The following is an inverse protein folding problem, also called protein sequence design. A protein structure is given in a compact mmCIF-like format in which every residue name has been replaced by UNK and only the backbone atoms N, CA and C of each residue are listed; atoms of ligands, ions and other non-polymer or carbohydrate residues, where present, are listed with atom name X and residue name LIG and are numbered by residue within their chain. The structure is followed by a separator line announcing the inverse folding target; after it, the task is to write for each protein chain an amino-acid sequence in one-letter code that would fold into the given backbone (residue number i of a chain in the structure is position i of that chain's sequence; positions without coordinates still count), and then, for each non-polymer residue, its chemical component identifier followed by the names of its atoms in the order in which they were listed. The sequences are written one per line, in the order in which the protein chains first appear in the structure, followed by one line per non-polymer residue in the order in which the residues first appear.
data_IF_940315671889
#
_entry.id   IF_940315671889
#
_cell.length_a   1.000
_cell.length_b   1.000
_cell.length_c   1.000
_cell.angle_alpha   90.00
_cell.angle_beta   90.00
_cell.angle_gamma   90.00
#
_symmetry.space_group_name_H-M   'P 1'
#
loop_
_entity.id
_entity.type
_entity.pdbx_description
1 polymer ?
#
# COMPACT_ATOMS: atom_id res chain seq x y z
N UNK A 1 4.73 -25.76 -12.32
CA UNK A 1 4.45 -24.65 -11.10
C UNK A 1 5.03 -24.99 -10.01
N UNK A 2 6.47 -24.71 -9.50
CA UNK A 2 7.32 -25.08 -8.31
C UNK A 2 6.28 -24.42 -7.17
N UNK A 3 5.77 -25.59 -6.36
CA UNK A 3 5.09 -24.44 -5.37
C UNK A 3 6.58 -24.03 -4.79
N UNK A 4 6.33 -23.05 -3.48
CA UNK A 4 7.21 -22.22 -3.32
C UNK A 4 8.20 -22.71 -2.42
N UNK A 5 9.43 -22.83 -3.25
CA UNK A 5 10.80 -23.72 -2.86
C UNK A 5 10.70 -23.18 -1.29
N UNK A 6 11.06 -24.12 -0.41
CA UNK A 6 11.26 -24.23 1.27
C UNK A 6 11.07 -22.53 2.09
N UNK A 7 10.27 -21.98 1.72
CA UNK A 7 9.49 -20.82 2.69
C UNK A 7 8.55 -20.67 2.81
N UNK A 8 8.15 -20.56 4.01
CA UNK A 8 6.56 -21.01 4.63
C UNK A 8 5.87 -19.58 4.55
N UNK A 9 5.08 -19.07 4.10
CA UNK A 9 4.23 -17.61 3.64
C UNK A 9 2.63 -17.73 4.06
N UNK A 10 2.50 -16.84 4.76
CA UNK A 10 1.39 -16.55 4.93
C UNK A 10 0.22 -16.44 3.84
N UNK A 11 -1.00 -16.18 4.35
CA UNK A 11 -1.92 -16.31 3.74
C UNK A 11 -1.95 -14.60 3.23
N UNK A 12 -1.63 -13.63 4.14
CA UNK A 12 -1.62 -12.57 4.01
C UNK A 12 -0.01 -11.80 2.96
N UNK A 13 0.53 -12.71 2.70
CA UNK A 13 1.81 -12.60 2.16
C UNK A 13 1.56 -12.98 0.24
N UNK A 14 0.54 -13.97 0.42
CA UNK A 14 0.18 -14.46 -0.57
C UNK A 14 -0.18 -13.11 -1.25
N UNK A 15 -1.58 -12.48 -0.33
CA UNK A 15 -2.50 -11.62 -1.18
C UNK A 15 -1.80 -10.38 -1.28
N UNK A 16 -0.56 -10.16 -0.69
CA UNK A 16 0.44 -9.02 -0.62
C UNK A 16 0.98 -9.29 -2.25
N UNK A 17 1.58 -10.35 -2.64
CA UNK A 17 1.72 -10.62 -3.80
C UNK A 17 1.46 -10.30 -4.80
N UNK A 18 0.18 -10.78 -4.84
CA UNK A 18 -0.91 -11.19 -5.95
C UNK A 18 -1.06 -9.18 -5.86
N UNK A 19 -1.64 -8.36 -5.29
CA UNK A 19 -2.00 -7.08 -5.13
C UNK A 19 -0.53 -6.53 -6.15
N UNK A 20 0.40 -7.20 -5.88
CA UNK A 20 1.90 -6.22 -5.87
C UNK A 20 2.12 -6.75 -7.46
N UNK A 21 1.42 -7.98 -8.05
CA UNK A 21 1.27 -8.08 -9.62
C UNK A 21 0.31 -7.23 -10.18
N UNK A 22 -1.51 -7.38 -9.58
CA UNK A 22 -2.06 -6.36 -10.32
C UNK A 22 -1.74 -4.80 -10.14
N UNK A 23 -1.27 -4.28 -9.01
CA UNK A 23 -0.78 -2.61 -9.43
C UNK A 23 0.32 -2.47 -10.66
N UNK A 24 1.44 -3.30 -10.66
CA UNK A 24 2.24 -3.48 -11.80
C UNK A 24 1.46 -3.63 -13.54
N UNK A 25 0.14 -3.88 -13.72
CA UNK A 25 -0.64 -4.42 -14.75
C UNK A 25 -0.53 -2.82 -15.12
N UNK A 26 -0.52 -2.80 -16.68
CA UNK A 26 -0.30 -1.65 -17.27
C UNK A 26 -1.80 -1.23 -17.89
N UNK A 27 -2.75 -2.12 -17.41
CA UNK A 27 -4.51 -1.57 -17.91
C UNK A 27 -5.18 -1.90 -16.33
N UNK A 28 -4.69 -2.52 -15.39
CA UNK A 28 -5.26 -2.70 -14.00
C UNK A 28 -4.78 -1.87 -13.13
N UNK A 29 -3.57 -1.53 -13.05
CA UNK A 29 -2.42 -0.67 -12.03
C UNK A 29 -3.24 0.54 -11.98
N UNK A 30 -3.77 1.15 -12.60
CA UNK A 30 -4.01 2.26 -12.81
C UNK A 30 -5.53 2.64 -11.92
N UNK A 31 -6.21 1.61 -11.43
CA UNK A 31 -7.50 0.92 -11.24
C UNK A 31 -7.45 0.41 -10.28
N UNK A 32 -6.40 -0.28 -9.85
CA UNK A 32 -6.43 -0.55 -7.98
C UNK A 32 -6.36 0.71 -6.70
N UNK A 33 -7.00 0.76 -6.25
CA UNK A 33 -7.51 1.33 -5.19
C UNK A 33 -7.30 0.65 -3.57
N UNK A 34 -5.71 0.56 -3.08
CA UNK A 34 -5.16 0.28 -1.88
C UNK A 34 -5.78 1.15 -0.80
N UNK A 35 -6.45 0.49 -0.04
CA UNK A 35 -6.78 1.61 0.81
C UNK A 35 -6.78 0.67 2.50
N UNK A 36 -6.24 1.20 3.32
CA UNK A 36 -5.75 0.94 4.33
C UNK A 36 -6.02 1.41 6.07
N UNK A 37 -6.65 0.74 6.87
CA UNK A 37 -6.72 1.76 8.22
C UNK A 37 -5.23 1.86 9.03
N UNK A 38 -4.26 2.78 8.75
CA UNK A 38 -3.50 2.53 9.43
C UNK A 38 -2.22 1.50 9.50
N UNK A 39 -2.76 0.55 10.04
CA UNK A 39 -2.10 -0.80 10.30
C UNK A 39 -0.97 -1.64 9.02
N UNK A 40 -0.25 -0.55 8.16
CA UNK A 40 0.01 -1.11 6.95
C UNK A 40 1.36 -1.85 7.57
N UNK A 41 2.28 -1.79 7.86
CA UNK A 41 3.44 -2.52 8.63
C UNK A 41 3.38 -3.59 9.02
N UNK A 42 2.01 -3.94 9.84
CA UNK A 42 1.85 -5.11 10.48
C UNK A 42 1.43 -6.23 9.35
N UNK A 43 0.78 -5.53 8.35
CA UNK A 43 0.44 -6.59 7.19
C UNK A 43 1.60 -6.51 6.08
N UNK A 44 2.35 -6.07 6.18
CA UNK A 44 3.57 -6.63 5.44
C UNK A 44 3.63 -5.46 4.04
N UNK A 45 2.19 -4.46 4.06
CA UNK A 45 2.38 -3.43 3.04
C UNK A 45 3.37 -2.68 2.60
N UNK A 46 4.15 -1.73 3.60
CA UNK A 46 5.05 -0.95 3.42
C UNK A 46 5.67 -1.23 1.99
N UNK A 47 5.65 -1.97 0.75
CA UNK A 47 6.27 -2.15 0.00
C UNK A 47 5.75 -1.32 -1.17
N UNK A 48 4.40 -1.01 -0.81
CA UNK A 48 3.31 -0.62 -1.67
C UNK A 48 3.23 0.84 -1.58
N UNK A 49 3.71 1.48 -0.70
CA UNK A 49 3.75 2.90 -0.42
C UNK A 49 4.72 3.86 -1.12
N UNK A 50 5.67 2.39 -1.29
CA UNK A 50 7.17 3.55 -2.05
C UNK A 50 6.99 3.54 -3.66
N UNK A 51 5.94 2.35 -3.74
CA UNK A 51 5.77 1.69 -5.39
C UNK A 51 4.48 3.13 -5.61
N UNK A 52 3.57 3.30 -5.00
CA UNK A 52 2.57 4.13 -5.35
C UNK A 52 2.35 5.17 -5.22
N UNK A 53 2.69 5.54 -3.59
CA UNK A 53 2.64 7.14 -2.83
C UNK A 53 1.17 6.87 -2.48
N UNK A 54 1.64 7.18 -0.78
CA UNK A 54 -0.02 7.96 -0.65
C UNK A 54 -0.79 9.10 -1.00
N UNK A 55 -2.20 8.73 -0.79
CA UNK A 55 -2.50 10.04 -1.81
C UNK A 55 -3.04 11.28 -0.70
N UNK A 56 -2.96 12.49 -1.23
CA UNK A 56 -2.52 13.58 -0.49
C UNK A 56 -3.00 14.56 -1.10
N UNK A 57 -4.17 15.31 -0.88
CA UNK A 57 -4.64 16.29 -1.83
C UNK A 57 -3.99 17.33 -2.02
N UNK A 58 -3.04 17.74 -0.27
CA UNK A 58 -2.34 18.45 0.52
C UNK A 58 -0.90 18.37 -0.43
N UNK A 59 -0.65 17.07 -0.93
CA UNK A 59 0.98 16.60 -1.51
C UNK A 59 1.56 16.61 0.35
N UNK A 60 2.68 16.43 -0.09
CA UNK A 60 3.17 16.06 1.02
C UNK A 60 4.40 18.06 1.47
N UNK A 61 3.28 17.96 2.95
CA UNK A 61 3.66 19.30 3.94
C UNK A 61 4.97 18.80 5.01
N UNK A 62 5.62 17.95 4.92
CA UNK A 62 6.05 17.84 6.12
C UNK A 62 7.10 16.84 6.05
N UNK A 63 8.27 16.47 6.38
CA UNK A 63 9.23 15.84 5.96
C UNK A 63 9.03 14.22 6.94
N UNK A 64 8.83 13.21 6.10
CA UNK A 64 8.60 12.12 6.68
C UNK A 64 9.34 11.30 7.96
N UNK A 65 8.70 11.20 9.11
CA UNK A 65 9.86 10.84 10.00
C UNK A 65 11.02 9.84 10.01
N UNK A 66 10.11 8.81 9.20
CA UNK A 66 11.08 7.82 8.79
C UNK A 66 11.96 8.02 7.20
N UNK A 67 11.92 9.02 6.76
CA UNK A 67 12.82 9.65 6.08
C UNK A 67 14.03 9.14 5.63
N UNK A 68 14.97 8.64 6.67
CA UNK A 68 16.11 7.99 6.59
C UNK A 68 16.13 6.57 6.94
N UNK A 69 14.86 5.75 6.60
CA UNK A 69 14.85 4.30 6.06
C UNK A 69 14.81 4.30 4.88
N UNK A 70 15.13 2.74 4.69
CA UNK A 70 14.99 2.22 3.39
C UNK A 70 13.39 2.39 2.99
N UNK A 71 13.08 2.34 3.75
CA UNK A 71 10.92 2.27 3.35
C UNK A 71 10.53 3.30 3.49
N UNK A 72 10.78 4.48 3.40
CA UNK A 72 9.75 5.61 3.71
C UNK A 72 8.87 5.59 2.98
N UNK A 73 7.92 6.70 3.77
CA UNK A 73 5.97 6.83 2.87
C UNK A 73 6.61 8.28 2.12
N UNK A 74 5.99 8.33 1.02
CA UNK A 74 5.67 9.72 0.29
C UNK A 74 4.05 9.99 -0.26
N UNK A 75 3.78 10.98 0.79
CA UNK A 75 2.50 11.67 0.21
C UNK A 75 2.78 12.38 -1.18
N UNK A 76 1.57 11.90 -2.21
CA UNK A 76 1.88 13.05 -3.22
C UNK A 76 0.25 12.90 -3.76
N UNK A 77 -0.01 13.88 -4.54
CA UNK A 77 -1.38 14.68 -5.12
C UNK A 77 -1.85 13.39 -5.85
N UNK A 78 -0.73 12.69 -6.86
CA UNK A 78 -0.85 11.78 -7.49
C UNK A 78 -0.74 10.40 -6.76
N UNK A 79 -0.39 10.44 -5.22
CA UNK A 79 -0.58 8.84 -4.66
C UNK A 79 -1.86 8.43 -5.06
N UNK A 80 -1.71 6.74 -5.18
CA UNK A 80 -2.54 5.60 -4.88
C UNK A 80 -3.30 5.16 -3.96
N UNK A 81 -2.47 5.15 -3.27
CA UNK A 81 -2.86 4.54 -2.04
C UNK A 81 -3.58 5.96 -0.81
N UNK A 82 -4.67 5.21 -0.23
CA UNK A 82 -5.68 6.01 0.36
C UNK A 82 -5.25 5.15 1.98
N UNK A 83 -4.81 5.92 3.04
CA UNK A 83 -4.76 5.56 4.06
C UNK A 83 -5.42 6.86 5.01
N UNK A 84 -6.47 6.05 5.72
CA UNK A 84 -7.70 6.20 6.46
C UNK A 84 -7.04 6.64 7.87
N UNK A 85 -6.12 6.10 8.52
CA UNK A 85 -5.32 6.25 9.76
C UNK A 85 -6.10 5.30 10.89
N UNK A 86 -6.89 5.76 11.87
CA UNK A 86 -7.52 4.85 13.24
C UNK A 86 -9.06 5.16 12.60
N UNK A 87 -9.35 4.60 11.17
CA UNK A 87 -10.87 5.17 10.67
C UNK A 87 -11.18 4.00 9.75
N UNK A 88 -11.26 2.87 10.19
CA UNK A 88 -11.84 1.33 9.34
C UNK A 88 -13.29 2.30 8.93
N UNK A 89 -14.19 3.35 9.81
CA UNK A 89 -15.68 3.08 8.83
C UNK A 89 -15.29 4.09 7.66
N UNK A 90 -14.30 4.72 7.96
CA UNK A 90 -13.85 5.65 6.51
C UNK A 90 -13.52 4.76 5.38
N UNK A 91 -12.64 4.27 5.85
CA UNK A 91 -11.81 3.27 4.81
C UNK A 91 -13.00 2.15 4.37
N UNK A 92 -13.83 1.53 5.01
CA UNK A 92 -15.11 1.09 4.39
C UNK A 92 -16.18 2.03 3.77
N UNK A 93 -16.21 3.14 3.71
CA UNK A 93 -17.02 4.35 3.56
C UNK A 93 -16.38 4.59 1.70
N UNK A 94 -15.02 4.73 1.92
CA UNK A 94 -14.14 5.21 0.41
C UNK A 94 -14.02 3.46 -0.55
N UNK A 95 -13.83 2.31 0.07
CA UNK A 95 -14.34 1.00 -0.51
C UNK A 95 -15.42 0.87 -1.17
N UNK A 96 -16.34 1.62 -0.88
CA UNK A 96 -17.56 1.56 -1.36
C UNK A 96 -18.48 2.76 -2.66
#
# INVERSE_FOLDING_TARGET
LESSGEREMSTTMALNRVMTLLVRDKQLGPKIVPIIPDEARTFGMEGLFRQLGIYSASGQLYQPEDSDKVMWYKEDIKGQVLQEGINEAGAISDWI
#
